data_IF_855596741927
#
_entry.id   IF_855596741927
#
_cell.length_a   1.000
_cell.length_b   1.000
_cell.length_c   1.000
_cell.angle_alpha   90.00
_cell.angle_beta   90.00
_cell.angle_gamma   90.00
#
_symmetry.space_group_name_H-M   'P 1'
#
loop_
_entity.id
_entity.type
_entity.pdbx_description
1 polymer ?
#
# COMPACT_ATOMS: atom_id res chain seq x y z
N UNK A 1 9.37 -24.02 -18.51
CA UNK A 1 9.70 -23.74 -17.42
C UNK A 1 8.35 -23.01 -16.75
N UNK A 2 7.35 -22.48 -17.40
CA UNK A 2 6.16 -22.02 -16.29
C UNK A 2 5.25 -23.58 -15.53
N UNK A 3 5.12 -24.66 -16.62
CA UNK A 3 4.58 -26.02 -16.12
C UNK A 3 5.18 -26.83 -15.49
N UNK A 4 6.56 -26.54 -14.90
CA UNK A 4 7.29 -27.20 -14.07
C UNK A 4 6.97 -26.74 -12.99
N UNK A 5 6.89 -25.43 -13.10
CA UNK A 5 6.92 -24.22 -11.71
C UNK A 5 5.35 -24.59 -11.07
N UNK A 6 4.88 -24.57 -11.99
CA UNK A 6 2.95 -25.15 -11.85
C UNK A 6 2.93 -26.44 -11.29
N UNK A 7 3.97 -27.07 -11.24
CA UNK A 7 3.69 -28.47 -10.73
C UNK A 7 4.35 -28.56 -9.26
N UNK A 8 5.39 -27.82 -8.81
CA UNK A 8 5.81 -27.99 -7.35
C UNK A 8 4.85 -26.86 -6.66
N UNK A 9 4.69 -25.99 -7.08
CA UNK A 9 3.53 -25.21 -6.88
C UNK A 9 2.18 -26.15 -6.20
N UNK A 10 1.61 -26.86 -6.89
CA UNK A 10 0.28 -27.80 -7.01
C UNK A 10 0.73 -28.71 -6.11
N UNK A 11 2.09 -29.38 -6.12
CA UNK A 11 2.02 -30.45 -5.10
C UNK A 11 1.91 -30.22 -3.63
N UNK A 12 2.84 -28.88 -3.31
CA UNK A 12 2.93 -28.36 -2.17
C UNK A 12 1.81 -27.76 -1.59
N UNK A 13 0.81 -27.52 -2.28
CA UNK A 13 -0.55 -26.47 -2.15
C UNK A 13 -0.97 -27.74 -1.47
N UNK A 14 -1.08 -28.73 -2.59
CA UNK A 14 -2.21 -29.87 -2.00
C UNK A 14 -1.84 -30.59 -0.93
N UNK A 15 -0.57 -31.17 -0.31
CA UNK A 15 -0.42 -31.47 0.90
C UNK A 15 -1.12 -30.49 2.03
N UNK A 16 -1.68 -29.58 1.58
CA UNK A 16 -1.77 -28.40 2.97
C UNK A 16 -3.73 -28.25 2.73
N UNK A 17 -3.60 -28.56 1.92
CA UNK A 17 -5.88 -28.78 1.41
C UNK A 17 -5.77 -27.65 0.97
N UNK A 18 -5.03 -26.92 -0.26
CA UNK A 18 -5.15 -26.23 -1.30
C UNK A 18 -5.26 -26.90 -2.45
N UNK A 19 -6.01 -26.50 -3.71
CA UNK A 19 -6.25 -27.39 -4.79
C UNK A 19 -6.08 -26.05 -5.82
N UNK A 20 -4.84 -25.97 -6.29
CA UNK A 20 -4.48 -24.39 -7.50
C UNK A 20 -5.35 -24.20 -8.42
N UNK A 21 -5.66 -23.43 -8.56
CA UNK A 21 -6.17 -23.01 -9.59
C UNK A 21 -5.66 -21.86 -10.85
N UNK A 22 -6.12 -20.69 -11.38
CA UNK A 22 -5.62 -20.02 -12.14
C UNK A 22 -4.48 -19.13 -11.56
N UNK A 23 -3.63 -18.77 -12.87
CA UNK A 23 -2.73 -17.74 -12.31
C UNK A 23 -3.30 -16.45 -12.65
N UNK A 24 -2.90 -15.81 -11.52
CA UNK A 24 -3.32 -14.12 -10.98
C UNK A 24 -2.33 -13.12 -12.10
N UNK A 25 -1.29 -13.44 -11.39
CA UNK A 25 -0.07 -12.27 -12.06
C UNK A 25 1.09 -12.73 -11.09
N UNK A 26 2.33 -11.76 -12.02
CA UNK A 26 3.61 -12.36 -11.54
C UNK A 26 4.48 -10.41 -11.16
N UNK A 27 5.10 -10.43 -9.98
CA UNK A 27 5.35 -9.48 -9.73
C UNK A 27 7.49 -9.94 -9.82
N UNK A 28 7.98 -8.46 -9.16
CA UNK A 28 9.33 -9.23 -9.47
C UNK A 28 10.10 -10.27 -8.86
N UNK A 29 9.82 -10.61 -7.48
CA UNK A 29 9.65 -11.52 -6.88
C UNK A 29 9.07 -12.78 -6.36
N UNK A 30 7.90 -12.56 -7.02
CA UNK A 30 6.43 -13.64 -6.68
C UNK A 30 5.72 -13.62 -7.79
N UNK A 31 4.71 -14.91 -7.95
CA UNK A 31 3.91 -15.02 -8.93
C UNK A 31 2.85 -15.59 -7.44
N UNK A 32 1.43 -14.64 -8.24
CA UNK A 32 0.39 -14.93 -7.38
C UNK A 32 -0.76 -15.80 -8.17
N UNK A 33 -1.15 -16.60 -7.49
CA UNK A 33 -2.41 -17.61 -7.94
C UNK A 33 -3.52 -17.88 -7.49
N UNK A 34 -4.56 -17.83 -8.16
CA UNK A 34 -5.39 -18.49 -7.35
C UNK A 34 -5.73 -19.80 -6.85
N UNK A 35 -6.03 -20.15 -5.60
CA UNK A 35 -6.36 -21.55 -4.78
C UNK A 35 -7.48 -21.94 -4.53
N UNK A 36 -8.35 -22.99 -4.16
CA UNK A 36 -9.16 -23.48 -3.30
C UNK A 36 -9.06 -23.96 -2.57
N UNK A 37 -9.10 -23.43 -1.47
CA UNK A 37 -9.05 -24.15 0.36
C UNK A 37 -9.83 -24.77 0.89
N UNK A 38 -9.69 -26.32 0.55
CA UNK A 38 -11.41 -27.62 0.86
C UNK A 38 -11.69 -27.20 2.41
N UNK A 39 -10.79 -26.89 3.35
CA UNK A 39 -11.32 -26.44 4.87
C UNK A 39 -12.31 -26.13 4.95
N UNK A 40 -12.15 -24.31 4.06
CA UNK A 40 -12.88 -23.26 4.61
C UNK A 40 -14.02 -23.30 2.87
N UNK A 41 -13.85 -24.14 2.26
CA UNK A 41 -14.90 -23.81 0.43
C UNK A 41 -14.78 -22.71 0.24
N UNK A 42 -13.32 -22.40 -0.12
CA UNK A 42 -13.40 -20.70 -0.43
C UNK A 42 -11.78 -20.73 -1.43
N UNK A 43 -12.12 -19.64 -2.45
CA UNK A 43 -11.20 -19.67 -3.12
C UNK A 43 -9.88 -18.52 -2.59
N UNK A 44 -8.67 -18.55 -2.47
CA UNK A 44 -8.19 -17.72 -1.46
C UNK A 44 -7.15 -16.90 -2.85
N UNK A 45 -5.95 -16.24 -2.69
CA UNK A 45 -4.46 -15.75 -3.37
C UNK A 45 -3.87 -16.06 -2.60
N UNK A 46 -2.48 -17.55 -3.65
CA UNK A 46 -1.43 -17.38 -3.23
C UNK A 46 -0.71 -16.92 -3.44
N UNK A 47 -0.04 -16.05 -2.73
CA UNK A 47 1.44 -14.97 -3.42
C UNK A 47 2.81 -16.35 -2.77
N UNK A 48 3.64 -16.64 -4.35
CA UNK A 48 4.40 -17.37 -4.16
C UNK A 48 5.66 -16.56 -4.33
N UNK A 49 6.81 -16.25 -3.50
CA UNK A 49 8.22 -16.06 -3.50
C UNK A 49 9.02 -16.95 -3.63
N UNK A 50 10.10 -16.67 -4.66
CA UNK A 50 11.29 -17.46 -5.38
C UNK A 50 12.61 -16.86 -4.51
N UNK A 51 12.58 -18.10 -3.46
CA UNK A 51 14.18 -17.28 -2.32
C UNK A 51 15.35 -16.91 -2.88
N UNK A 52 15.54 -17.65 -4.14
CA UNK A 52 16.50 -17.60 -5.41
C UNK A 52 16.58 -16.16 -5.88
N UNK A 53 15.53 -15.46 -6.34
CA UNK A 53 15.25 -14.28 -6.24
C UNK A 53 15.59 -13.26 -5.90
N UNK A 54 14.98 -13.10 -4.31
CA UNK A 54 14.88 -12.07 -3.54
C UNK A 54 16.40 -11.79 -2.80
N UNK A 55 16.85 -10.76 -2.25
CA UNK A 55 17.87 -10.44 -1.12
C UNK A 55 17.77 -11.66 -0.24
N UNK A 56 19.27 -12.01 0.34
CA UNK A 56 19.45 -13.08 1.39
C UNK A 56 18.97 -12.01 2.62
N UNK A 57 19.18 -10.52 3.20
CA UNK A 57 18.98 -9.83 4.11
C UNK A 57 17.27 -9.90 3.86
N UNK A 58 16.64 -9.32 2.59
CA UNK A 58 15.20 -9.46 2.65
C UNK A 58 14.46 -10.43 3.29
N UNK A 59 15.10 -11.98 3.11
CA UNK A 59 14.40 -13.44 3.11
C UNK A 59 14.64 -13.99 4.93
N UNK A 60 15.96 -13.13 5.43
CA UNK A 60 16.31 -13.64 7.02
C UNK A 60 15.62 -12.40 8.18
N UNK A 61 15.69 -11.05 7.91
CA UNK A 61 15.40 -10.18 8.57
C UNK A 61 13.80 -9.22 8.28
N UNK A 62 13.81 -8.99 6.96
CA UNK A 62 12.55 -8.62 6.73
C UNK A 62 11.06 -8.62 6.49
N UNK A 63 11.58 -10.39 5.74
CA UNK A 63 10.37 -10.83 5.59
C UNK A 63 9.62 -11.85 6.65
N UNK A 64 10.07 -12.06 7.75
CA UNK A 64 9.81 -12.43 9.34
C UNK A 64 9.06 -11.51 9.65
N UNK A 65 9.53 -10.64 9.95
CA UNK A 65 9.22 -9.92 9.93
C UNK A 65 7.61 -8.88 9.54
N UNK A 66 7.96 -8.94 8.26
CA UNK A 66 6.64 -8.27 7.85
C UNK A 66 5.32 -9.14 8.12
N UNK A 67 5.84 -10.46 7.85
CA UNK A 67 5.05 -11.47 8.18
C UNK A 67 4.05 -11.37 9.31
N UNK A 68 4.69 -11.61 10.46
CA UNK A 68 4.24 -11.37 11.89
C UNK A 68 3.27 -9.72 12.10
N UNK A 69 4.01 -8.89 11.86
CA UNK A 69 3.10 -7.48 11.22
C UNK A 69 1.40 -8.05 10.66
N UNK A 70 1.61 -8.32 9.30
CA UNK A 70 0.31 -8.85 8.82
C UNK A 70 -0.63 -9.44 9.47
N UNK A 71 -0.18 -10.75 10.15
CA UNK A 71 -0.93 -11.76 10.82
C UNK A 71 -1.60 -11.01 12.02
N UNK A 72 -1.33 -9.71 12.14
CA UNK A 72 -1.77 -8.75 13.18
C UNK A 72 -3.20 -8.06 12.88
N UNK A 73 -3.22 -7.82 11.42
CA UNK A 73 -3.93 -6.43 10.47
C UNK A 73 -5.25 -7.44 10.49
N UNK A 74 -6.04 -6.57 10.64
CA UNK A 74 -7.15 -7.10 10.44
C UNK A 74 -8.52 -5.93 9.92
N UNK A 75 -8.77 -6.02 8.94
CA UNK A 75 -9.21 -4.10 8.52
C UNK A 75 -10.47 -4.46 7.11
N UNK A 76 -11.59 -4.43 7.17
CA UNK A 76 -12.29 -4.76 5.70
C UNK A 76 -11.65 -4.46 4.75
N UNK A 77 -11.17 -2.90 4.86
CA UNK A 77 -10.02 -2.42 3.62
C UNK A 77 -8.38 -3.46 3.13
N UNK A 78 -8.08 -4.23 3.88
CA UNK A 78 -6.67 -4.67 3.62
C UNK A 78 -7.14 -6.05 3.48
N UNK A 79 -6.64 -6.55 2.06
CA UNK A 79 -6.06 -8.15 2.03
C UNK A 79 -5.75 -8.70 3.19
N UNK A 80 -7.15 -9.86 3.86
CA UNK A 80 -6.43 -10.47 5.12
C UNK A 80 -5.35 -11.61 4.79
N UNK A 81 -5.00 -11.68 5.98
CA UNK A 81 -3.41 -12.70 5.88
C UNK A 81 -4.13 -13.64 6.79
N UNK A 82 -3.80 -14.93 6.17
CA UNK A 82 -4.69 -16.10 6.12
C UNK A 82 -3.25 -17.24 7.01
N UNK A 83 -2.52 -17.72 5.95
CA UNK A 83 -1.41 -18.48 6.56
C UNK A 83 -0.13 -18.18 5.64
N UNK A 84 1.02 -18.42 6.33
CA UNK A 84 2.05 -19.10 5.29
C UNK A 84 2.40 -19.85 5.50
N UNK A 85 3.64 -20.51 4.22
CA UNK A 85 4.22 -22.30 3.96
C UNK A 85 5.52 -21.63 4.05
N UNK A 86 7.00 -22.77 4.80
CA UNK A 86 7.85 -21.89 4.14
C UNK A 86 8.72 -23.58 3.77
N UNK A 87 9.37 -23.52 2.30
CA UNK A 87 10.11 -24.59 1.82
C UNK A 87 11.37 -24.05 1.60
N UNK A 88 12.03 -24.88 1.44
CA UNK A 88 13.85 -24.71 1.11
C UNK A 88 13.64 -23.16 0.49
N UNK A 89 12.74 -23.41 -0.95
CA UNK A 89 13.59 -22.75 -2.16
C UNK A 89 12.36 -21.74 -2.46
N UNK A 90 10.98 -21.34 -1.56
CA UNK A 90 9.90 -20.65 -1.40
C UNK A 90 9.37 -20.93 -0.17
N UNK A 91 8.48 -19.38 -0.49
CA UNK A 91 7.75 -19.07 0.74
C UNK A 91 6.21 -18.96 0.02
N UNK A 92 5.34 -19.47 0.61
CA UNK A 92 3.95 -19.48 0.22
C UNK A 92 2.72 -18.63 1.20
N UNK A 93 2.50 -17.37 0.67
CA UNK A 93 1.47 -16.70 1.48
C UNK A 93 0.26 -16.89 0.94
N UNK A 94 -0.65 -17.55 2.04
CA UNK A 94 -2.30 -17.63 1.59
C UNK A 94 -2.98 -16.05 2.18
N UNK A 95 -3.57 -15.27 1.27
CA UNK A 95 -4.54 -14.54 1.22
C UNK A 95 -5.78 -14.24 0.80
N UNK A 96 -6.47 -13.12 1.90
CA UNK A 96 -7.81 -12.99 0.79
C UNK A 96 -8.13 -12.91 -0.50
N UNK A 97 -8.76 -13.77 -1.52
CA UNK A 97 -9.00 -13.01 -2.75
C UNK A 97 -10.18 -11.66 -2.80
N UNK A 98 -9.65 -11.09 -3.86
CA UNK A 98 -10.27 -9.71 -4.21
C UNK A 98 -10.47 -9.96 -5.79
N UNK A 99 -12.29 -10.80 -5.97
CA UNK A 99 -11.90 -11.06 -7.33
C UNK A 99 -12.09 -10.10 -8.12
N UNK A 100 -12.41 -8.68 -7.94
CA UNK A 100 -12.62 -7.34 -8.65
C UNK A 100 -11.47 -6.97 -9.62
N UNK A 101 -10.06 -7.68 -8.82
CA UNK A 101 -9.08 -7.14 -9.74
C UNK A 101 -8.57 -5.86 -9.64
N UNK A 102 -7.47 -5.13 -9.82
CA UNK A 102 -6.97 -3.83 -10.00
C UNK A 102 -7.69 -2.71 -10.41
N UNK A 103 -7.73 -1.61 -9.31
CA UNK A 103 -8.09 -0.79 -9.57
C UNK A 103 -7.30 0.28 -11.09
N UNK A 104 -6.44 0.05 -10.81
CA UNK A 104 -5.59 0.40 -12.33
C UNK A 104 -6.31 -0.26 -13.64
N UNK A 105 -6.23 -1.37 -13.43
CA UNK A 105 -7.29 -2.09 -14.59
C UNK A 105 -8.13 -1.46 -15.08
N UNK A 106 -8.85 -1.06 -13.44
CA UNK A 106 -10.80 -0.50 -14.06
C UNK A 106 -10.51 0.62 -14.68
N UNK A 107 -9.29 1.86 -14.27
CA UNK A 107 -8.99 2.83 -14.77
C UNK A 107 -8.53 2.62 -16.11
N UNK A 108 -7.89 1.91 -16.86
CA UNK A 108 -7.28 1.38 -18.00
C UNK A 108 -8.49 1.36 -18.85
N UNK A 109 -9.37 0.23 -18.45
CA UNK A 109 -10.53 0.03 -19.04
C UNK A 109 -11.81 1.14 -19.53
N UNK A 110 -11.84 1.64 -18.48
CA UNK A 110 -13.22 2.49 -18.33
C UNK A 110 -13.12 3.94 -18.52
N UNK A 111 -11.22 4.60 -18.22
CA UNK A 111 -10.89 5.89 -17.55
C UNK A 111 -11.40 6.51 -16.48
N UNK A 112 -11.70 7.58 -16.42
CA UNK A 112 -11.74 8.43 -15.06
C UNK A 112 -12.69 7.55 -14.34
N UNK A 113 -13.01 7.71 -13.43
CA UNK A 113 -13.83 7.29 -12.68
C UNK A 113 -14.97 8.62 -11.90
N UNK A 114 -16.33 8.50 -12.06
CA UNK A 114 -17.02 9.20 -11.50
C UNK A 114 -16.69 9.71 -10.23
N UNK A 115 -16.73 10.79 -9.67
CA UNK A 115 -16.30 11.41 -8.54
C UNK A 115 -17.01 10.59 -7.11
N UNK A 116 -18.52 10.44 -7.27
CA UNK A 116 -18.69 9.23 -6.18
C UNK A 116 -18.37 8.27 -6.03
N UNK A 117 -17.99 7.23 -6.79
CA UNK A 117 -17.31 6.45 -7.12
C UNK A 117 -15.66 6.67 -6.40
N UNK A 118 -14.98 7.53 -6.49
CA UNK A 118 -13.92 7.89 -6.51
C UNK A 118 -13.99 8.21 -4.70
N UNK A 119 -14.77 8.80 -4.66
CA UNK A 119 -15.17 9.19 -3.39
C UNK A 119 -15.19 8.03 -2.24
N UNK A 120 -15.96 7.65 -2.78
CA UNK A 120 -16.16 6.09 -2.03
C UNK A 120 -14.94 5.29 -1.55
N UNK A 121 -14.28 4.91 -2.93
CA UNK A 121 -12.57 4.20 -2.63
C UNK A 121 -11.44 4.68 -2.11
N UNK A 122 -12.58 6.50 -1.98
CA UNK A 122 -11.01 7.29 -1.20
C UNK A 122 -11.32 7.08 -0.12
N UNK A 123 -12.35 7.28 0.60
CA UNK A 123 -12.72 6.93 1.92
C UNK A 123 -12.33 5.65 2.64
N UNK A 124 -12.55 4.74 1.59
CA UNK A 124 -11.85 3.32 2.40
C UNK A 124 -10.59 3.17 2.18
N UNK A 125 -10.17 3.70 0.98
CA UNK A 125 -8.34 3.64 1.46
C UNK A 125 -8.12 4.57 2.44
N UNK A 126 -8.66 5.61 3.13
CA UNK A 126 -8.07 6.27 4.10
C UNK A 126 -8.52 5.64 5.67
N UNK A 127 -9.81 4.84 5.35
CA UNK A 127 -10.06 3.61 6.54
C UNK A 127 -8.92 2.65 6.97
N UNK A 128 -8.38 2.23 5.62
CA UNK A 128 -7.40 0.98 5.92
C UNK A 128 -6.20 1.67 6.36
N UNK A 129 -5.66 2.97 5.22
CA UNK A 129 -4.44 3.51 5.34
C UNK A 129 -4.46 4.21 6.92
N UNK A 130 -5.33 4.67 7.94
CA UNK A 130 -5.39 5.05 9.23
C UNK A 130 -5.26 3.87 10.15
N UNK A 131 -5.57 2.80 9.53
CA UNK A 131 -5.95 1.46 10.66
C UNK A 131 -4.73 1.15 10.62
N UNK A 132 -3.67 0.77 9.50
CA UNK A 132 -2.39 0.45 9.73
C UNK A 132 -1.49 1.35 10.24
N UNK A 133 -1.73 2.79 10.08
CA UNK A 133 -0.65 4.23 10.33
C UNK A 133 -0.97 3.79 12.16
N UNK A 134 -2.17 3.84 12.91
CA UNK A 134 -2.02 3.49 13.82
C UNK A 134 -1.32 2.22 14.75
N UNK A 135 -1.42 1.81 13.91
CA UNK A 135 -0.77 0.06 14.04
C UNK A 135 1.01 0.57 14.26
N UNK A 136 1.47 1.86 13.91
CA UNK A 136 2.70 2.22 13.35
C UNK A 136 3.07 1.27 12.21
N UNK A 137 2.62 1.32 11.07
CA UNK A 137 2.92 0.45 9.87
C UNK A 137 2.83 1.38 8.97
N UNK A 138 3.68 1.56 7.82
CA UNK A 138 3.64 2.52 6.49
C UNK A 138 4.05 1.39 5.44
N UNK A 139 3.37 1.65 4.77
CA UNK A 139 2.68 0.85 3.42
C UNK A 139 3.92 0.95 2.51
N UNK A 140 4.46 2.27 2.37
CA UNK A 140 5.87 2.46 1.32
C UNK A 140 5.91 2.21 0.00
N UNK A 141 4.30 1.28 -0.45
CA UNK A 141 4.68 1.08 -2.07
C UNK A 141 3.04 1.40 -2.00
N UNK A 142 2.32 2.45 -2.13
CA UNK A 142 1.18 2.54 -1.88
C UNK A 142 0.66 2.88 -3.33
N UNK A 143 -0.18 2.58 -4.46
CA UNK A 143 -0.12 2.40 -5.61
C UNK A 143 -1.97 1.94 -5.98
N UNK A 144 -2.22 2.83 -7.50
CA UNK A 144 -3.30 1.83 -8.06
C UNK A 144 -3.23 -0.03 -8.05
N UNK A 145 -2.33 -0.14 -8.48
CA UNK A 145 -1.85 -1.64 -8.62
C UNK A 145 -2.01 -2.64 -7.08
N UNK A 146 -1.56 -1.62 -6.35
CA UNK A 146 -2.06 -2.41 -4.65
C UNK A 146 -3.17 -2.07 -4.16
N UNK A 147 -4.31 -1.66 -4.84
CA UNK A 147 -5.92 -1.35 -4.91
C UNK A 147 -6.37 -2.88 -4.87
N UNK A 148 -7.22 -3.27 -4.82
CA UNK A 148 -7.59 -4.50 -4.90
C UNK A 148 -9.21 -4.39 -4.82
N UNK A 149 -10.14 -4.99 -5.72
CA UNK A 149 -11.85 -4.49 -5.34
C UNK A 149 -12.04 -6.01 -4.91
N UNK A 150 -12.95 -6.42 -3.91
CA UNK A 150 -13.77 -7.22 -3.53
C UNK A 150 -14.67 -7.53 -4.93
N UNK A 151 -15.70 -8.62 -4.23
CA UNK A 151 -16.97 -9.16 -5.39
C UNK A 151 -17.86 -7.75 -5.25
N UNK A 152 -17.95 -6.84 -3.96
CA UNK A 152 -18.76 -5.64 -4.04
C UNK A 152 -18.48 -4.31 -4.27
N UNK A 153 -16.87 -4.33 -4.82
CA UNK A 153 -16.69 -3.31 -5.23
C UNK A 153 -15.64 -2.03 -4.45
N UNK A 154 -15.49 -2.76 -3.04
CA UNK A 154 -14.64 -2.25 -2.00
C UNK A 154 -13.44 -2.48 -2.31
N UNK A 155 -12.81 -1.34 -1.68
CA UNK A 155 -11.56 -1.25 -1.55
C UNK A 155 -10.97 -2.29 -0.25
N UNK A 156 -9.71 -3.45 -1.22
CA UNK A 156 -8.62 -3.89 -0.34
C UNK A 156 -7.65 -3.39 -0.63
N UNK A 157 -6.77 -3.04 -0.04
CA UNK A 157 -5.40 -2.74 0.05
C UNK A 157 -3.93 -3.93 0.29
N UNK A 158 -3.61 -4.07 -1.03
CA UNK A 158 -2.52 -5.31 -0.87
C UNK A 158 -1.27 -4.99 -0.77
N UNK A 159 -0.45 -6.10 -1.05
CA UNK A 159 0.57 -5.86 -1.09
C UNK A 159 1.77 -5.60 -0.47
N UNK A 160 1.93 -5.91 0.92
CA UNK A 160 2.06 -5.62 2.17
C UNK A 160 3.60 -5.79 2.15
N UNK A 161 4.60 -6.23 1.42
CA UNK A 161 6.10 -6.69 1.05
C UNK A 161 6.87 -6.12 1.64
N UNK A 162 6.75 -4.67 1.22
CA UNK A 162 7.74 -3.51 1.30
C UNK A 162 7.40 -2.57 2.81
N UNK A 163 6.25 -3.09 3.67
CA UNK A 163 5.87 -2.81 4.56
C UNK A 163 6.64 -2.74 5.62
N UNK A 164 6.97 -1.38 6.50
CA UNK A 164 7.52 -1.27 7.80
C UNK A 164 7.42 -0.60 8.54
N UNK A 165 7.25 -1.40 10.28
CA UNK A 165 7.75 -0.91 11.30
C UNK A 165 8.25 0.31 11.63
N UNK A 166 7.60 1.44 11.82
CA UNK A 166 8.82 2.71 11.53
C UNK A 166 9.40 2.48 12.60
N UNK A 167 9.64 2.24 13.98
CA UNK A 167 10.03 2.29 15.32
C UNK A 167 11.13 1.33 15.10
N UNK A 168 11.33 0.49 13.79
CA UNK A 168 12.24 -0.84 14.44
C UNK A 168 14.00 -0.18 13.41
N UNK A 169 13.47 1.05 12.84
CA UNK A 169 14.41 1.80 11.73
C UNK A 169 15.20 2.75 12.33
N UNK A 170 15.60 2.93 13.74
CA UNK A 170 16.18 4.09 14.83
C UNK A 170 17.61 4.32 14.36
N UNK A 171 18.18 4.01 13.29
CA UNK A 171 19.57 3.62 12.85
C UNK A 171 19.95 4.37 11.20
N UNK A 172 18.77 4.17 10.18
CA UNK A 172 19.08 3.93 9.02
C UNK A 172 18.07 4.24 7.92
N UNK A 173 17.21 5.29 8.17
CA UNK A 173 16.31 5.29 6.60
C UNK A 173 17.25 4.83 5.50
N UNK A 174 17.34 3.60 5.16
CA UNK A 174 17.71 3.51 4.15
C UNK A 174 16.66 4.01 3.05
N UNK A 175 17.36 4.87 2.40
CA UNK A 175 16.62 5.01 1.13
C UNK A 175 16.13 4.41 0.37
N UNK A 176 14.51 3.73 -0.24
CA UNK A 176 14.52 2.91 -1.14
C UNK A 176 15.86 3.19 -2.24
N UNK A 177 16.85 2.31 -2.04
CA UNK A 177 17.65 1.93 -3.09
C UNK A 177 17.03 2.53 -4.60
N UNK A 178 17.11 3.80 -5.21
CA UNK A 178 16.94 3.85 -6.83
C UNK A 178 17.90 3.46 -7.74
N UNK A 179 17.41 2.23 -7.82
CA UNK A 179 18.15 1.09 -8.14
C UNK A 179 17.65 1.56 -9.86
N UNK A 180 18.87 1.83 -11.17
CA UNK A 180 18.42 2.16 -12.36
C UNK A 180 17.31 0.58 -12.97
N UNK A 181 17.30 -0.07 -11.98
CA UNK A 181 16.36 -1.12 -12.44
C UNK A 181 14.90 -0.87 -12.04
N UNK A 182 14.96 0.15 -11.14
CA UNK A 182 13.22 0.36 -10.24
C UNK A 182 12.40 0.57 -11.44
N UNK A 183 11.53 -0.40 -12.09
CA UNK A 183 10.35 0.12 -13.52
C UNK A 183 9.42 0.38 -12.74
N UNK A 184 9.09 1.65 -12.58
CA UNK A 184 7.70 2.09 -12.80
C UNK A 184 7.03 2.47 -11.41
N UNK A 185 7.51 2.66 -10.41
CA UNK A 185 6.71 3.48 -9.32
C UNK A 185 7.06 5.06 -8.79
N UNK A 186 7.77 5.50 -9.84
CA UNK A 186 8.10 6.95 -9.06
C UNK A 186 7.49 8.19 -8.96
N UNK A 187 6.24 7.68 -9.82
CA UNK A 187 4.54 8.65 -9.98
C UNK A 187 4.23 9.13 -8.42
N UNK A 188 4.33 7.94 -7.61
CA UNK A 188 3.66 7.60 -6.62
C UNK A 188 4.42 8.03 -5.27
N UNK A 189 5.69 8.20 -5.63
CA UNK A 189 6.93 8.68 -4.04
C UNK A 189 7.24 10.39 -3.94
N UNK A 190 7.14 10.71 -3.08
CA UNK A 190 7.22 12.05 -3.19
C UNK A 190 8.12 13.11 -3.41
N UNK A 191 8.20 14.23 -3.73
CA UNK A 191 9.45 15.21 -3.78
C UNK A 191 10.68 14.90 -2.28
N UNK A 192 10.12 14.90 -1.80
CA UNK A 192 11.37 14.75 -0.43
C UNK A 192 12.31 13.53 -0.28
N UNK A 193 11.17 11.81 -0.96
CA UNK A 193 12.66 11.01 -1.19
C UNK A 193 13.17 11.15 -2.06
N UNK A 194 12.69 11.36 -3.37
CA UNK A 194 13.73 11.95 -4.82
C UNK A 194 14.73 12.54 -4.38
N UNK A 195 14.69 13.30 -3.67
CA UNK A 195 15.68 14.37 -3.47
C UNK A 195 16.74 14.22 -2.12
N UNK A 196 16.03 12.61 -2.06
CA UNK A 196 17.16 12.03 -0.61
C UNK A 196 17.11 12.73 0.87
N UNK A 197 15.94 13.22 1.08
CA UNK A 197 16.13 14.52 2.23
C UNK A 197 15.44 13.13 3.41
N UNK A 198 15.79 13.75 4.93
CA UNK A 198 14.98 12.76 5.60
C UNK A 198 13.29 13.30 5.78
N UNK A 199 12.57 12.39 5.70
CA UNK A 199 11.22 12.45 5.62
C UNK A 199 10.27 11.48 6.29
N UNK A 200 9.22 12.03 6.83
CA UNK A 200 8.27 11.49 7.55
C UNK A 200 7.22 10.18 6.58
N UNK A 201 7.43 8.98 6.62
CA UNK A 201 7.26 7.69 5.72
C UNK A 201 5.70 7.83 5.89
N UNK A 202 4.75 8.29 7.03
CA UNK A 202 3.19 8.26 7.19
C UNK A 202 2.81 9.17 6.15
N UNK A 203 3.68 10.30 6.14
CA UNK A 203 3.01 11.66 5.04
C UNK A 203 3.78 10.96 3.58
N UNK A 204 4.86 10.29 3.38
CA UNK A 204 4.90 9.44 2.20
C UNK A 204 3.77 8.80 1.54
N UNK A 205 3.42 7.71 2.34
CA UNK A 205 1.77 7.33 2.28
C UNK A 205 0.99 8.23 1.74
N UNK A 206 0.75 8.99 2.82
CA UNK A 206 -0.42 10.34 2.50
C UNK A 206 -0.43 11.02 0.85
N UNK A 207 1.32 11.37 0.36
CA UNK A 207 1.54 11.89 -0.99
C UNK A 207 1.07 11.01 -2.08
N UNK A 208 1.16 9.35 -1.53
CA UNK A 208 0.91 8.45 -2.61
C UNK A 208 -0.33 8.52 -2.67
N UNK A 209 -1.67 8.33 -1.77
CA UNK A 209 -3.02 9.01 -1.19
C UNK A 209 -3.33 9.79 -2.38
N UNK A 210 -2.89 11.12 -2.64
CA UNK A 210 -2.91 12.19 -3.44
C UNK A 210 -2.51 11.85 -4.83
N UNK A 211 -1.87 10.97 -4.90
CA UNK A 211 -1.46 10.75 -6.43
C UNK A 211 -2.92 9.58 -7.33
N UNK A 212 -3.12 8.80 -6.29
CA UNK A 212 -4.08 7.63 -6.19
C UNK A 212 -5.69 8.65 -6.34
N UNK A 213 -5.93 9.37 -6.17
CA UNK A 213 -7.25 10.03 -5.56
C UNK A 213 -7.20 10.81 -7.09
N UNK A 214 -5.87 11.50 -7.81
CA UNK A 214 -6.18 12.62 -8.65
C UNK A 214 -5.94 11.27 -10.04
N UNK A 215 -5.62 10.14 -9.93
CA UNK A 215 -5.30 9.43 -11.59
C UNK A 215 -6.88 8.57 -11.27
N UNK A 216 -7.48 8.62 -9.79
CA UNK A 216 -9.04 7.87 -10.17
C UNK A 216 -9.99 9.31 -10.74
N UNK A 217 -9.99 10.05 -10.58
CA UNK A 217 -11.29 11.46 -10.69
C UNK A 217 -10.53 11.78 -12.38
N UNK A 218 -9.16 11.79 -12.87
CA UNK A 218 -8.87 12.42 -14.28
C UNK A 218 -8.39 11.16 -15.02
N UNK A 219 -8.08 9.64 -14.68
CA UNK A 219 -7.50 8.69 -15.46
C UNK A 219 -6.38 8.61 -15.90
N UNK A 220 -5.40 9.58 -15.14
CA UNK A 220 -3.91 9.58 -15.81
C UNK A 220 -3.34 10.18 -14.97
N UNK A 221 -2.20 9.96 -14.37
CA UNK A 221 -1.24 9.62 -13.47
C UNK A 221 -0.76 11.82 -13.57
N UNK A 222 -0.69 12.32 -12.56
CA UNK A 222 -0.51 13.97 -12.21
C UNK A 222 1.06 14.42 -12.53
N UNK A 223 1.85 13.24 -12.37
CA UNK A 223 3.31 13.68 -13.13
C UNK A 223 3.94 12.77 -14.09
N UNK A 224 4.87 13.66 -14.95
CA UNK A 224 5.25 12.37 -15.96
C UNK A 224 6.62 11.41 -15.32
N UNK A 225 6.71 9.94 -14.96
CA UNK A 225 7.71 9.55 -14.45
C UNK A 225 8.64 9.51 -15.60
N UNK A 226 8.68 9.59 -16.56
CA UNK A 226 9.80 8.89 -17.68
C UNK A 226 10.96 9.45 -17.65
N UNK A 227 11.27 10.93 -17.13
CA UNK A 227 12.41 11.69 -16.21
C UNK A 227 12.22 11.84 -15.48
N UNK A 228 13.71 11.89 -14.87
CA UNK A 228 13.58 11.90 -12.90
C UNK A 228 13.52 13.43 -12.70
N UNK A 229 14.02 14.78 -13.63
CA UNK A 229 14.19 15.89 -13.57
C UNK A 229 13.23 16.09 -13.66
N UNK A 230 12.33 16.17 -14.14
CA UNK A 230 11.16 16.61 -15.06
C UNK A 230 10.18 16.26 -14.03
N UNK A 231 9.62 15.13 -13.54
CA UNK A 231 9.34 14.69 -12.87
C UNK A 231 9.42 15.22 -11.08
N UNK A 232 10.97 16.05 -11.12
CA UNK A 232 11.02 16.29 -9.32
C UNK A 232 10.43 18.03 -10.14
N UNK A 233 10.83 18.44 -11.04
CA UNK A 233 10.09 19.83 -11.06
C UNK A 233 8.57 19.90 -11.20
N UNK A 234 7.98 18.58 -11.88
CA UNK A 234 6.76 18.55 -11.75
C UNK A 234 6.11 18.82 -10.44
N UNK A 235 6.26 17.75 -9.60
CA UNK A 235 6.02 17.42 -8.46
C UNK A 235 6.30 19.43 -7.22
N UNK A 236 7.23 19.46 -7.39
CA UNK A 236 7.23 20.70 -6.97
C UNK A 236 6.59 21.87 -7.12
N UNK A 237 6.12 21.77 -8.59
CA UNK A 237 5.19 22.89 -9.05
C UNK A 237 3.69 22.45 -8.14
N UNK A 238 3.69 21.49 -8.45
CA UNK A 238 1.68 20.51 -8.22
C UNK A 238 1.37 19.80 -9.25
N UNK A 239 0.25 19.40 -9.27
CA UNK A 239 -0.73 18.94 -10.10
C UNK A 239 -1.14 20.29 -10.75
N UNK A 240 -1.77 19.71 -12.09
CA UNK A 240 -2.27 20.44 -13.29
C UNK A 240 -3.82 20.37 -13.61
N UNK A 241 -4.57 21.07 -13.27
CA UNK A 241 -6.19 20.93 -13.82
C UNK A 241 -6.30 21.08 -14.83
N UNK A 242 -6.75 21.17 -15.86
CA UNK A 242 -7.33 21.68 -17.36
C UNK A 242 -8.45 21.77 -17.25
N UNK A 243 -9.04 22.05 -18.34
CA UNK A 243 -10.58 22.67 -19.07
C UNK A 243 -11.23 21.44 -19.07
N UNK A 244 -10.44 19.69 -18.94
CA UNK A 244 -11.03 18.42 -19.12
C UNK A 244 -11.41 18.11 -18.03
N UNK A 245 -10.83 18.68 -17.05
CA UNK A 245 -11.37 18.42 -15.94
C UNK A 245 -12.47 19.22 -15.04
N UNK A 246 -13.24 19.19 -15.50
CA UNK A 246 -14.55 20.94 -15.23
C UNK A 246 -15.11 20.10 -14.38
N UNK A 247 -15.88 18.51 -14.57
CA UNK A 247 -16.75 17.81 -13.73
C UNK A 247 -16.31 17.60 -12.46
N UNK A 248 -14.82 17.47 -12.09
CA UNK A 248 -14.25 17.27 -10.68
C UNK A 248 -14.65 18.75 -9.87
N UNK A 249 -14.93 18.38 -8.84
CA UNK A 249 -15.46 19.33 -8.02
C UNK A 249 -14.57 20.12 -7.42
N UNK A 250 -14.85 21.58 -7.00
CA UNK A 250 -13.40 22.18 -6.28
C UNK A 250 -13.13 22.02 -4.94
N UNK A 251 -13.79 21.36 -4.45
CA UNK A 251 -14.20 20.66 -3.24
C UNK A 251 -12.38 19.36 -3.00
N UNK A 252 -12.94 18.91 -4.30
CA UNK A 252 -11.73 17.39 -4.87
C UNK A 252 -10.30 17.83 -4.82
N UNK A 253 -10.80 18.76 -5.89
CA UNK A 253 -9.74 19.79 -6.47
C UNK A 253 -8.66 20.18 -5.45
N UNK A 254 -9.44 20.28 -4.21
CA UNK A 254 -8.54 21.42 -3.31
C UNK A 254 -8.49 20.39 -2.30
N UNK A 255 -8.28 19.51 -2.35
CA UNK A 255 -8.32 18.00 -1.34
C UNK A 255 -6.86 17.55 -2.07
N UNK A 256 -6.91 17.55 -3.28
CA UNK A 256 -5.55 16.96 -3.77
C UNK A 256 -4.42 17.99 -3.78
N UNK A 257 -4.72 19.19 -3.76
CA UNK A 257 -3.78 19.97 -3.95
C UNK A 257 -3.02 20.21 -2.48
N UNK A 258 -3.64 19.90 -1.37
CA UNK A 258 -3.30 19.64 0.09
C UNK A 258 -2.83 18.86 0.24
N UNK A 259 -3.07 17.47 -0.43
CA UNK A 259 -1.97 16.60 -0.20
C UNK A 259 -0.71 16.34 -1.46
N UNK A 260 -1.04 16.72 -2.52
CA UNK A 260 0.29 16.79 -3.13
C UNK A 260 0.63 18.44 -3.15
N UNK A 261 1.44 18.60 -2.35
CA UNK A 261 2.13 19.81 -1.67
C UNK A 261 3.16 19.44 -0.66
N UNK A 262 4.39 20.48 -0.49
CA UNK A 262 5.55 20.26 0.42
C UNK A 262 5.34 19.71 1.74
N UNK A 263 6.10 18.78 2.36
CA UNK A 263 5.54 17.62 3.29
C UNK A 263 5.50 18.82 4.36
N UNK A 264 5.72 19.84 4.63
CA UNK A 264 5.55 20.75 5.78
C UNK A 264 4.22 21.46 5.67
N UNK A 265 3.25 20.94 4.74
CA UNK A 265 2.07 22.10 4.42
C UNK A 265 1.10 20.73 4.00
N UNK A 266 1.93 19.75 4.16
CA UNK A 266 0.75 18.56 3.26
C UNK A 266 -0.51 17.86 4.47
N UNK A 267 -1.30 17.83 4.14
CA UNK A 267 -2.57 16.92 4.78
C UNK A 267 -2.29 16.09 5.90
N UNK A 268 -1.95 15.63 6.89
CA UNK A 268 -2.03 14.81 7.55
C UNK A 268 -3.00 13.82 7.48
N UNK A 269 -3.42 12.70 7.81
CA UNK A 269 -4.37 11.24 8.24
C UNK A 269 -5.26 12.14 9.29
N UNK A 270 -5.11 12.81 9.88
CA UNK A 270 -6.31 13.17 10.69
C UNK A 270 -6.91 14.34 9.80
N UNK A 271 -6.18 15.38 8.92
CA UNK A 271 -6.37 16.16 8.45
C UNK A 271 -7.56 15.88 7.10
N UNK A 272 -7.15 14.48 6.46
CA UNK A 272 -8.11 13.87 5.52
C UNK A 272 -9.81 13.79 6.28
N UNK A 273 -9.31 13.43 7.35
CA UNK A 273 -11.14 12.98 7.93
C UNK A 273 -11.50 14.30 8.35
N UNK A 274 -11.31 15.16 8.95
CA UNK A 274 -11.72 16.21 9.08
C UNK A 274 -12.08 17.14 7.27
N UNK A 275 -11.69 16.85 6.30
CA UNK A 275 -11.82 17.34 5.20
C UNK A 275 -13.24 17.14 4.28
N UNK A 276 -14.26 18.67 4.13
CA UNK A 276 -15.28 18.29 3.85
C UNK A 276 -15.41 17.77 2.73
N UNK A 277 -14.89 17.13 1.58
CA UNK A 277 -15.42 16.50 0.95
C UNK A 277 -14.92 14.40 1.46
N UNK A 278 -13.92 14.40 1.84
CA UNK A 278 -13.84 13.04 2.69
C UNK A 278 -15.30 13.07 3.64
N UNK A 279 -15.60 14.02 4.42
CA UNK A 279 -16.39 13.44 5.20
C UNK A 279 -18.03 13.90 4.62
N UNK A 280 -17.98 13.89 3.22
CA UNK A 280 -19.29 13.96 2.35
C UNK A 280 -19.39 12.00 2.02
N UNK A 281 -18.03 11.25 2.15
CA UNK A 281 -18.70 9.84 1.86
C UNK A 281 -18.49 9.02 2.70
N UNK A 282 -17.72 9.99 3.94
CA UNK A 282 -17.65 8.94 5.27
C UNK A 282 -18.51 8.51 5.78
N UNK A 283 -18.22 6.76 6.01
CA UNK A 283 -19.56 6.07 6.01
C UNK A 283 -19.20 5.89 8.41
N UNK A 284 -18.11 6.40 8.89
CA UNK A 284 -17.88 6.14 10.06
C UNK A 284 -16.71 6.88 10.55
N UNK A 285 -16.53 7.59 11.44
CA UNK A 285 -15.09 8.06 11.95
C UNK A 285 -14.36 7.28 13.21
N UNK A 286 -13.07 7.24 12.48
CA UNK A 286 -12.53 6.33 13.43
C UNK A 286 -11.65 7.39 14.48
N UNK A 287 -13.17 7.42 15.42
CA UNK A 287 -11.97 8.31 16.87
C UNK A 287 -11.01 7.86 17.67
N UNK A 288 -11.29 6.45 17.66
CA UNK A 288 -9.63 5.90 18.72
C UNK A 288 -8.69 5.70 17.79
N UNK A 289 -9.01 5.21 16.31
CA UNK A 289 -7.41 5.25 15.67
C UNK A 289 -6.38 6.75 15.11
N UNK A 290 -8.10 7.91 14.60
CA UNK A 290 -7.33 9.33 14.93
C UNK A 290 -6.57 9.79 16.35
N UNK A 291 -7.18 9.51 16.86
CA UNK A 291 -6.37 9.88 18.03
C UNK A 291 -4.82 9.18 18.54
N UNK A 292 -5.05 7.96 18.31
CA UNK A 292 -3.88 6.64 18.11
C UNK A 292 -2.65 7.73 17.11
N UNK A 293 -2.99 8.45 15.54
CA UNK A 293 -2.18 8.68 15.30
C UNK A 293 -1.85 10.30 14.89
N UNK A 294 -2.80 10.82 15.35
CA UNK A 294 -2.40 12.28 16.25
C UNK A 294 -0.75 12.86 15.68
N UNK A 295 0.03 12.30 16.46
CA UNK A 295 1.54 12.55 16.65
C UNK A 295 2.67 11.80 15.77
N UNK A 296 1.32 11.02 14.67
CA UNK A 296 2.52 10.27 13.79
C UNK A 296 3.36 11.30 13.24
N UNK A 297 2.24 12.50 12.55
CA UNK A 297 2.72 13.17 11.19
C UNK A 297 3.74 14.59 12.03
N UNK A 298 4.50 14.29 12.96
CA UNK A 298 5.15 15.53 13.58
C UNK A 298 6.55 15.33 12.63
N UNK A 299 7.26 16.35 12.57
CA UNK A 299 8.93 16.27 12.19
C UNK A 299 9.41 15.05 12.66
N UNK A 300 10.48 14.73 11.95
CA UNK A 300 11.10 13.48 12.41
C UNK A 300 11.93 13.98 13.89
N UNK A 301 12.43 15.05 13.78
CA UNK A 301 13.07 15.60 15.00
C UNK A 301 12.13 15.01 16.34
N UNK A 302 11.12 15.46 16.24
CA UNK A 302 10.00 15.16 17.52
C UNK A 302 9.63 13.31 17.13
N UNK A 303 9.88 12.69 16.77
CA UNK A 303 9.43 11.01 16.45
C UNK A 303 10.00 10.32 17.24
N UNK A 304 11.18 10.75 17.61
CA UNK A 304 12.21 9.77 18.22
C UNK A 304 11.66 9.31 19.46
N UNK A 305 11.18 10.59 19.97
CA UNK A 305 10.72 9.90 21.51
C UNK A 305 9.99 9.14 21.71
N UNK A 306 8.47 9.03 20.69
CA UNK A 306 7.33 8.50 21.08
C UNK A 306 6.76 7.08 20.41
N UNK A 307 7.56 6.61 19.34
CA UNK A 307 7.33 5.48 18.74
C UNK A 307 8.17 4.48 19.86
N UNK A 308 9.24 5.01 20.55
CA UNK A 308 9.21 3.89 21.55
C UNK A 308 8.69 3.76 22.70
N UNK A 309 7.70 3.86 22.84
CA UNK A 309 6.55 3.93 23.90
C UNK A 309 5.11 2.95 23.68
N UNK A 310 5.13 2.91 22.02
CA UNK A 310 3.90 1.95 21.35
C UNK A 310 4.14 0.38 22.37
N UNK A 311 3.23 -0.33 23.12
CA UNK A 311 3.26 -1.20 23.74
C UNK A 311 3.64 -2.42 22.97
N UNK A 312 2.80 -2.13 21.83
CA UNK A 312 3.06 -4.00 20.87
C UNK A 312 4.89 -3.98 20.05
N UNK A 313 5.63 -2.54 20.68
CA UNK A 313 6.67 -2.78 20.01
C UNK A 313 7.53 -3.73 21.32
N UNK A 314 7.54 -3.59 22.72
CA UNK A 314 8.28 -3.69 23.86
C UNK A 314 7.77 -6.17 24.21
N UNK A 315 6.82 -6.31 23.09
CA UNK A 315 6.44 -7.68 23.08
C UNK A 315 7.66 -8.63 22.39
N UNK A 316 8.10 -7.78 21.27
CA UNK A 316 8.99 -8.80 20.42
C UNK A 316 10.79 -8.80 21.16
N UNK A 317 10.85 -8.17 22.04
CA UNK A 317 12.17 -8.04 22.84
C UNK A 317 12.53 -9.00 23.87
N UNK A 318 11.21 -9.69 24.32
CA UNK A 318 11.36 -10.39 25.25
C UNK A 318 11.41 -12.43 24.95
N UNK A 319 11.94 -12.75 24.10
CA UNK A 319 12.32 -13.98 23.59
C UNK A 319 13.74 -14.37 23.09
N UNK A 320 14.48 -13.67 24.03
CA UNK A 320 16.11 -14.27 23.85
C UNK A 320 16.42 -15.18 24.38
#
# INVERSE_FOLDING_TARGET
MANSQAKVVSSILEKHGYQLGRYLGKGAYAIVWEAYFRKWKTNVAVKVLLKEKAETEFLTKFLPXEIQVWKTLKHPNLVAFYQSIETTNRVYIMLELAPGGEVMDRIRQRGACEEQLAGRWFEQLCQGMAYIHSRGVVHRDLKLENLLLDQNENIKISDFGFCRVSALDSGSVRQPQLSETYCGSYAYVPPEVLQGIPYNPFLSDVWSMGVILFTMVTGKLPFDDSNLRRLLKQMLRGPIFTSKHRNISTECKELILRILTHATSRCSMVDLFSHHWVLSFLTEQPVDVLIGIENLYLPPSRMRNRLSALPWLKAGSNQS
#
